data_IF_762272571611
#
_entry.id   IF_762272571611
#
_cell.length_a   1.000
_cell.length_b   1.000
_cell.length_c   1.000
_cell.angle_alpha   90.00
_cell.angle_beta   90.00
_cell.angle_gamma   90.00
#
_symmetry.space_group_name_H-M   'P 1'
#
loop_
_entity.id
_entity.type
_entity.pdbx_description
1 polymer ?
#
# COMPACT_ATOMS: atom_id res chain seq x y z
N UNK A 1 -33.10 -32.71 24.65
CA UNK A 1 -34.16 -33.14 23.49
C UNK A 1 -33.31 -33.47 22.62
N UNK A 2 -32.47 -34.98 22.47
CA UNK A 2 -31.77 -35.50 21.36
C UNK A 2 -32.24 -35.33 19.26
N UNK A 3 -33.61 -34.66 19.53
CA UNK A 3 -34.43 -34.71 18.35
C UNK A 3 -33.82 -33.14 17.46
N UNK A 4 -33.87 -31.87 18.97
CA UNK A 4 -33.60 -30.84 18.88
C UNK A 4 -32.24 -30.36 18.28
N UNK A 5 -31.39 -31.22 18.96
CA UNK A 5 -30.13 -31.19 18.83
C UNK A 5 -29.58 -31.71 17.07
N UNK A 6 -30.26 -32.64 16.77
CA UNK A 6 -30.25 -32.85 15.37
C UNK A 6 -30.97 -32.06 14.32
N UNK A 7 -31.82 -31.37 14.21
CA UNK A 7 -32.67 -30.28 14.37
C UNK A 7 -31.77 -29.20 13.99
N UNK A 8 -30.80 -28.48 15.07
CA UNK A 8 -30.24 -27.63 15.24
C UNK A 8 -28.45 -27.63 14.31
N UNK A 9 -28.30 -29.04 14.34
CA UNK A 9 -27.21 -29.62 13.45
C UNK A 9 -27.01 -30.11 12.13
N UNK A 10 -28.75 -29.56 11.51
CA UNK A 10 -28.94 -29.57 9.93
C UNK A 10 -28.89 -27.65 9.68
N UNK A 11 -29.79 -27.27 10.32
CA UNK A 11 -30.80 -26.09 10.13
C UNK A 11 -29.10 -25.13 10.24
N UNK A 12 -29.07 -24.86 11.48
CA UNK A 12 -27.49 -23.95 11.86
C UNK A 12 -26.57 -23.57 10.56
N UNK A 13 -26.06 -24.74 10.29
CA UNK A 13 -24.91 -24.57 9.76
C UNK A 13 -25.29 -24.08 7.61
N UNK A 14 -26.55 -24.19 7.79
CA UNK A 14 -27.48 -23.87 6.48
C UNK A 14 -27.92 -22.39 6.49
N UNK A 15 -28.20 -21.98 7.66
CA UNK A 15 -28.26 -20.53 7.77
C UNK A 15 -27.24 -19.77 8.01
N UNK A 16 -26.23 -20.28 8.20
CA UNK A 16 -24.74 -19.67 8.39
C UNK A 16 -24.12 -19.77 6.55
N UNK A 17 -24.58 -20.82 5.81
CA UNK A 17 -24.05 -20.36 4.07
C UNK A 17 -25.40 -20.04 3.63
N UNK A 18 -26.66 -19.37 3.86
CA UNK A 18 -27.76 -18.33 3.49
C UNK A 18 -26.87 -17.15 4.14
N UNK A 19 -26.72 -16.66 5.25
CA UNK A 19 -25.98 -15.45 5.90
C UNK A 19 -24.65 -15.09 4.89
N UNK A 20 -23.86 -16.25 4.56
CA UNK A 20 -22.40 -16.04 3.40
C UNK A 20 -22.91 -15.55 2.05
N UNK A 21 -23.68 -16.21 1.61
CA UNK A 21 -24.39 -15.70 -0.37
C UNK A 21 -25.04 -14.39 0.28
N UNK A 22 -25.79 -14.32 0.75
CA UNK A 22 -26.62 -12.55 1.17
C UNK A 22 -25.35 -11.71 0.93
N UNK A 23 -24.17 -11.87 2.04
CA UNK A 23 -22.93 -10.85 2.04
C UNK A 23 -22.48 -10.71 1.21
N UNK A 24 -21.97 -11.79 0.78
CA UNK A 24 -21.21 -11.91 -0.72
C UNK A 24 -21.61 -11.09 -1.64
N UNK A 25 -23.46 -11.20 -2.03
CA UNK A 25 -24.14 -10.58 -3.07
C UNK A 25 -24.27 -9.02 -2.93
N UNK A 26 -24.42 -8.56 -1.30
CA UNK A 26 -24.34 -7.26 -0.94
C UNK A 26 -22.85 -6.55 -1.28
N UNK A 27 -21.79 -7.23 -0.98
CA UNK A 27 -20.32 -6.55 -1.13
C UNK A 27 -20.56 -6.77 -2.76
N UNK A 28 -20.73 -7.79 -3.29
CA UNK A 28 -20.72 -7.57 -5.06
C UNK A 28 -21.38 -6.55 -5.67
N UNK A 29 -23.23 -6.32 -5.21
CA UNK A 29 -23.33 -5.16 -5.46
C UNK A 29 -22.97 -3.83 -4.92
N UNK A 30 -22.73 -3.63 -4.20
CA UNK A 30 -22.14 -2.04 -3.00
C UNK A 30 -20.72 -2.05 -4.27
N UNK A 31 -19.74 -3.23 -4.73
CA UNK A 31 -18.44 -2.56 -5.45
C UNK A 31 -18.90 -2.96 -7.03
N UNK A 32 -19.95 -2.96 -7.15
CA UNK A 32 -20.21 -2.64 -8.65
C UNK A 32 -21.10 -1.72 -9.12
N UNK A 33 -21.89 -1.20 -8.39
CA UNK A 33 -22.52 0.48 -8.69
C UNK A 33 -22.87 1.28 -7.07
N UNK A 34 -22.02 0.90 -6.32
CA UNK A 34 -21.89 1.71 -5.37
C UNK A 34 -20.20 2.86 -6.12
N UNK A 35 -20.02 4.17 -5.33
CA UNK A 35 -18.83 5.46 -5.50
C UNK A 35 -17.81 4.68 -5.53
N UNK A 36 -17.12 4.89 -6.91
CA UNK A 36 -15.95 4.46 -7.30
C UNK A 36 -14.78 4.57 -6.62
N UNK A 37 -14.46 5.74 -6.02
CA UNK A 37 -13.77 6.41 -5.15
C UNK A 37 -13.89 5.76 -3.60
N UNK A 38 -14.35 5.22 -3.17
CA UNK A 38 -14.58 4.45 -2.09
C UNK A 38 -14.23 2.90 -1.90
N UNK A 39 -14.05 2.39 -2.98
CA UNK A 39 -13.21 1.08 -3.06
C UNK A 39 -11.75 0.92 -2.84
N UNK A 40 -11.91 -0.01 -1.68
CA UNK A 40 -10.55 -0.20 -1.28
C UNK A 40 -9.80 -0.91 -1.93
N UNK A 41 -9.18 -1.36 -2.83
CA UNK A 41 -7.74 -2.45 -3.48
C UNK A 41 -7.83 -3.33 -2.46
N UNK A 42 -7.20 -3.41 -1.36
CA UNK A 42 -7.11 -4.45 -0.51
C UNK A 42 -7.82 -4.84 -0.13
N UNK A 43 -9.49 -4.68 0.52
CA UNK A 43 -10.21 -4.70 1.41
C UNK A 43 -11.15 -5.89 0.36
N UNK A 44 -11.16 -5.09 -1.55
CA UNK A 44 -11.73 -6.18 -1.97
C UNK A 44 -11.80 -7.22 -2.67
N UNK A 45 -10.11 -7.19 -2.60
CA UNK A 45 -9.37 -8.42 -3.04
C UNK A 45 -9.78 -9.61 -2.15
N UNK A 46 -8.75 -9.36 -0.28
CA UNK A 46 -8.81 -9.98 0.47
C UNK A 46 -10.40 -10.66 0.99
N UNK A 47 -11.24 -10.10 1.00
CA UNK A 47 -13.02 -10.30 1.20
C UNK A 47 -13.40 -11.47 0.09
N UNK A 48 -13.77 -10.53 -1.47
CA UNK A 48 -13.16 -11.90 -2.08
C UNK A 48 -12.26 -13.02 -2.40
N UNK A 49 -11.15 -13.14 -2.08
CA UNK A 49 -10.17 -14.64 -1.32
C UNK A 49 -10.97 -15.13 -0.41
N UNK A 50 -11.60 -14.26 0.88
CA UNK A 50 -11.74 -15.34 1.56
C UNK A 50 -13.14 -15.74 1.42
N UNK A 51 -14.01 -15.02 0.98
CA UNK A 51 -15.28 -15.62 0.32
C UNK A 51 -15.47 -17.18 -0.42
N UNK A 52 -14.64 -16.62 -1.23
CA UNK A 52 -14.13 -17.81 -2.58
C UNK A 52 -13.68 -19.17 -1.93
N UNK A 53 -12.72 -19.14 -0.70
CA UNK A 53 -12.08 -19.79 0.30
C UNK A 53 -13.26 -20.54 1.01
N UNK A 54 -14.32 -19.83 1.52
CA UNK A 54 -15.27 -20.22 2.44
C UNK A 54 -16.60 -21.25 1.71
N UNK A 55 -16.76 -20.63 0.37
CA UNK A 55 -17.77 -20.97 -0.37
C UNK A 55 -17.30 -22.33 -0.75
N UNK A 56 -15.90 -22.62 -0.87
CA UNK A 56 -14.74 -23.80 -1.43
C UNK A 56 -15.01 -24.85 -0.19
N UNK A 57 -14.63 -24.25 1.08
CA UNK A 57 -14.57 -25.49 2.16
C UNK A 57 -16.16 -25.48 2.74
N UNK A 58 -17.32 -25.13 2.56
CA UNK A 58 -18.63 -25.54 2.85
C UNK A 58 -19.09 -26.46 1.56
N UNK A 59 -18.69 -26.01 0.18
CA UNK A 59 -18.78 -26.92 -0.65
C UNK A 59 -18.32 -28.67 -0.28
N UNK A 60 -17.41 -28.29 0.32
CA UNK A 60 -16.24 -29.48 0.53
C UNK A 60 -16.74 -30.25 1.90
N UNK A 61 -17.66 -29.18 2.63
CA UNK A 61 -18.13 -29.76 3.79
C UNK A 61 -19.71 -30.61 3.37
N UNK A 62 -20.74 -30.17 2.71
CA UNK A 62 -21.96 -30.54 2.20
C UNK A 62 -21.73 -31.73 1.59
N UNK A 63 -20.99 -31.77 0.38
CA UNK A 63 -21.20 -32.98 -0.17
C UNK A 63 -20.18 -34.19 0.93
N UNK A 64 -19.79 -34.47 1.41
CA UNK A 64 -18.99 -35.38 2.99
C UNK A 64 -20.60 -35.50 3.41
N UNK A 65 -20.85 -34.46 4.28
CA UNK A 65 -22.04 -34.51 4.88
C UNK A 65 -23.14 -34.78 4.18
N UNK A 66 -23.48 -34.69 2.84
CA UNK A 66 -24.72 -35.24 2.44
C UNK A 66 -24.38 -36.84 1.92
N UNK A 67 -22.84 -36.90 1.53
CA UNK A 67 -23.00 -38.54 1.52
C UNK A 67 -22.97 -39.52 2.76
N UNK A 68 -22.81 -38.63 3.68
CA UNK A 68 -22.81 -39.47 5.48
C UNK A 68 -24.33 -39.76 5.59
N UNK A 69 -25.21 -38.83 5.46
CA UNK A 69 -26.48 -38.58 5.78
C UNK A 69 -27.37 -39.42 4.74
N UNK A 70 -26.59 -40.21 3.27
CA UNK A 70 -27.22 -40.69 2.97
C UNK A 70 -27.06 -42.94 3.32
N UNK A 71 -26.01 -42.82 3.99
CA UNK A 71 -26.17 -44.12 4.73
C UNK A 71 -26.74 -43.83 6.29
N UNK A 72 -26.95 -42.93 6.95
CA UNK A 72 -26.98 -42.92 8.37
C UNK A 72 -28.64 -42.68 8.19
N UNK A 73 -29.03 -42.28 7.05
CA UNK A 73 -30.79 -41.89 7.04
C UNK A 73 -31.41 -41.02 8.32
N UNK A 74 -31.36 -40.06 8.43
CA UNK A 74 -30.83 -38.87 10.03
C UNK A 74 -32.28 -38.39 9.13
N UNK A 75 -32.90 -37.67 10.68
CA UNK A 75 -34.22 -37.20 10.64
C UNK A 75 -34.41 -35.85 9.42
N UNK A 76 -33.12 -35.70 9.13
CA UNK A 76 -33.11 -34.16 8.38
C UNK A 76 -31.94 -34.42 7.49
N UNK A 77 -32.21 -34.56 6.25
CA UNK A 77 -31.28 -34.79 5.26
C UNK A 77 -31.67 -34.03 4.15
N UNK A 78 -30.73 -33.24 3.35
CA UNK A 78 -30.50 -32.78 1.77
C UNK A 78 -30.97 -34.11 0.88
N UNK A 79 -31.77 -33.62 0.11
CA UNK A 79 -31.84 -35.12 -1.03
C UNK A 79 -31.16 -34.87 -2.43
N UNK A 80 -30.84 -35.75 -3.29
CA UNK A 80 -30.33 -35.00 -4.20
C UNK A 80 -28.95 -36.23 -4.42
N UNK A 81 -28.51 -36.30 -5.69
CA UNK A 81 -26.80 -36.92 -5.39
C UNK A 81 -25.44 -36.16 -5.65
N UNK A 82 -24.92 -36.00 -5.06
CA UNK A 82 -23.32 -35.19 -5.12
C UNK A 82 -22.64 -35.17 -6.32
N UNK A 83 -22.90 -36.29 -7.15
CA UNK A 83 -21.67 -36.86 -8.23
C UNK A 83 -22.65 -36.20 -9.60
N UNK A 84 -23.93 -35.41 -9.61
CA UNK A 84 -24.76 -36.21 -10.92
C UNK A 84 -23.70 -34.96 -12.19
N UNK A 85 -23.83 -35.08 -13.05
CA UNK A 85 -22.97 -34.65 -13.71
C UNK A 85 -23.60 -33.15 -14.33
N UNK A 86 -24.86 -33.05 -14.20
CA UNK A 86 -25.87 -31.82 -13.49
C UNK A 86 -25.63 -30.62 -12.93
N UNK A 87 -24.63 -30.20 -12.50
CA UNK A 87 -24.77 -29.28 -11.30
C UNK A 87 -26.17 -28.52 -11.10
N UNK A 88 -26.83 -28.78 -12.11
CA UNK A 88 -28.52 -27.87 -11.19
C UNK A 88 -28.96 -29.10 -10.48
N UNK A 89 -28.75 -30.42 -10.63
CA UNK A 89 -29.41 -31.10 -10.16
C UNK A 89 -28.63 -31.85 -8.56
N UNK A 90 -27.53 -31.20 -8.42
CA UNK A 90 -26.88 -31.08 -6.93
C UNK A 90 -27.95 -30.82 -5.80
N UNK A 91 -27.67 -31.16 -4.70
CA UNK A 91 -28.06 -31.08 -3.34
C UNK A 91 -27.92 -29.27 -3.49
N UNK A 92 -29.35 -28.48 -2.90
CA UNK A 92 -29.38 -26.80 -2.67
C UNK A 92 -27.87 -26.38 -2.11
N UNK A 93 -27.66 -26.66 -0.73
CA UNK A 93 -26.36 -26.39 -0.62
C UNK A 93 -25.08 -26.59 -1.24
N UNK A 94 -24.60 -27.24 -2.00
CA UNK A 94 -23.68 -27.66 -3.26
C UNK A 94 -24.28 -26.24 -4.07
N UNK A 95 -24.97 -26.80 -4.72
CA UNK A 95 -25.91 -25.48 -6.05
C UNK A 95 -25.32 -24.52 -5.29
N UNK A 96 -25.93 -23.52 -4.23
CA UNK A 96 -25.70 -22.62 -3.57
C UNK A 96 -24.37 -22.47 -3.56
N UNK A 97 -22.93 -22.55 -3.43
CA UNK A 97 -21.95 -22.63 -3.26
C UNK A 97 -21.29 -22.53 -4.85
N UNK A 98 -21.57 -23.57 -5.65
CA UNK A 98 -21.36 -23.47 -6.93
C UNK A 98 -21.48 -22.23 -7.30
N UNK A 99 -22.99 -21.93 -7.45
CA UNK A 99 -23.30 -20.33 -8.13
C UNK A 99 -22.43 -18.88 -7.36
N UNK A 100 -22.52 -19.28 -5.73
CA UNK A 100 -21.13 -18.17 -5.70
C UNK A 100 -19.98 -18.32 -5.87
N UNK A 101 -19.86 -19.84 -6.22
CA UNK A 101 -17.71 -19.42 -6.52
C UNK A 101 -17.96 -19.23 -7.75
N UNK A 102 -19.13 -19.71 -8.93
CA UNK A 102 -18.98 -18.77 -10.33
C UNK A 102 -19.35 -17.62 -10.45
N UNK A 103 -19.82 -16.73 -9.30
CA UNK A 103 -19.94 -15.10 -9.26
C UNK A 103 -18.94 -14.54 -8.78
N UNK A 104 -18.19 -15.21 -7.82
CA UNK A 104 -16.81 -15.00 -7.27
C UNK A 104 -15.81 -14.72 -8.24
N UNK A 105 -16.13 -15.78 -8.84
CA UNK A 105 -14.61 -16.14 -10.65
C UNK A 105 -14.97 -14.72 -11.62
N UNK A 106 -16.63 -14.78 -12.19
CA UNK A 106 -16.87 -13.71 -12.43
C UNK A 106 -16.80 -12.48 -12.36
N UNK A 107 -16.15 -12.11 -11.18
CA UNK A 107 -15.84 -10.93 -10.73
C UNK A 107 -14.45 -10.92 -10.63
N UNK A 108 -13.16 -11.41 -11.24
CA UNK A 108 -11.97 -11.75 -11.21
C UNK A 108 -11.77 -10.45 -11.99
N UNK A 109 -12.10 -9.96 -12.87
CA UNK A 109 -11.99 -8.95 -14.12
C UNK A 109 -12.31 -7.27 -13.19
N UNK A 110 -12.87 -7.53 -12.22
CA UNK A 110 -13.15 -6.25 -11.69
C UNK A 110 -12.54 -6.27 -10.09
N UNK A 111 -12.37 -7.17 -9.72
CA UNK A 111 -11.03 -7.32 -8.67
C UNK A 111 -9.40 -6.25 -9.12
N UNK A 112 -9.23 -6.68 -10.05
CA UNK A 112 -8.14 -6.25 -11.44
C UNK A 112 -8.28 -5.01 -11.65
N UNK A 113 -9.73 -4.38 -11.89
CA UNK A 113 -9.10 -3.15 -12.32
C UNK A 113 -9.67 -2.52 -11.13
N UNK A 114 -10.24 -2.84 -9.86
CA UNK A 114 -10.03 -1.89 -8.55
C UNK A 114 -8.26 -1.72 -8.37
N UNK A 115 -8.00 -2.76 -8.25
CA UNK A 115 -6.44 -2.67 -8.50
C UNK A 115 -5.87 -1.90 -8.78
N UNK A 116 -6.09 -1.50 -9.80
CA UNK A 116 -5.08 -0.44 -11.03
C UNK A 116 -5.76 0.82 -10.62
N UNK A 117 -7.25 0.68 -10.94
CA UNK A 117 -7.53 1.99 -10.97
C UNK A 117 -7.68 2.75 -9.81
N UNK A 118 -8.11 2.02 -8.26
CA UNK A 118 -8.51 2.44 -7.15
C UNK A 118 -7.07 3.21 -6.63
N UNK A 119 -5.94 2.59 -7.04
CA UNK A 119 -4.55 3.09 -6.52
C UNK A 119 -4.62 4.71 -5.83
N UNK A 120 -4.51 4.35 -5.05
CA UNK A 120 -4.30 6.46 -4.21
C UNK A 120 -3.26 6.80 -4.76
N UNK A 121 -1.96 6.33 -4.98
CA UNK A 121 -1.00 6.77 -5.85
C UNK A 121 -1.06 8.11 -7.20
N UNK A 122 -2.42 7.27 -7.54
CA UNK A 122 -2.60 7.70 -8.90
C UNK A 122 -3.00 9.40 -8.53
N UNK A 123 -2.30 10.06 -9.94
CA UNK A 123 -2.52 11.22 -9.93
C UNK A 123 -2.82 11.43 -11.47
N UNK A 124 -3.35 13.19 -11.24
CA UNK A 124 -3.83 13.93 -12.89
C UNK A 124 -3.20 13.00 -13.96
N UNK A 125 -1.86 12.83 -14.21
CA UNK A 125 -0.88 12.81 -14.95
C UNK A 125 -0.98 11.13 -15.62
N UNK A 126 -0.98 10.28 -15.11
CA UNK A 126 -1.68 9.01 -14.75
C UNK A 126 -2.70 8.64 -15.37
N UNK A 127 -3.92 9.79 -15.13
CA UNK A 127 -5.25 9.51 -15.40
C UNK A 127 -5.49 9.95 -17.03
N UNK A 128 -4.59 10.95 -17.28
CA UNK A 128 -4.26 11.67 -18.86
C UNK A 128 -3.55 10.35 -19.63
N UNK A 129 -2.50 9.80 -19.37
CA UNK A 129 -1.61 8.66 -19.89
C UNK A 129 -2.78 7.66 -20.03
N UNK A 130 -3.16 7.02 -19.11
CA UNK A 130 -4.62 6.38 -19.15
C UNK A 130 -5.59 6.46 -20.48
N UNK A 131 -5.72 7.64 -20.14
CA UNK A 131 -6.90 8.33 -21.27
C UNK A 131 -6.05 7.85 -22.77
N UNK A 132 -4.86 8.17 -22.98
CA UNK A 132 -4.62 8.05 -24.31
C UNK A 132 -4.25 7.03 -24.60
N UNK A 133 -3.82 6.43 -23.65
CA UNK A 133 -4.52 4.92 -24.23
C UNK A 133 -5.42 3.63 -24.60
N UNK A 134 -6.81 4.32 -23.68
CA UNK A 134 -7.62 3.91 -24.48
C UNK A 134 -8.07 4.71 -25.53
N UNK A 135 -8.16 6.22 -25.99
CA UNK A 135 -8.33 7.25 -27.36
C UNK A 135 -9.56 8.02 -26.23
N UNK A 136 -9.65 7.83 -24.94
CA UNK A 136 -10.92 8.68 -24.86
C UNK A 136 -10.80 9.16 -23.02
N UNK A 137 -11.27 10.01 -22.37
CA UNK A 137 -11.26 10.21 -21.07
C UNK A 137 -11.96 9.13 -19.99
N UNK A 138 -10.95 8.42 -19.29
CA UNK A 138 -11.58 7.18 -18.33
C UNK A 138 -11.03 7.96 -17.01
N UNK A 139 -11.08 9.10 -16.70
CA UNK A 139 -10.73 9.79 -15.54
C UNK A 139 -12.22 9.23 -14.37
N UNK A 140 -11.70 8.73 -13.18
CA UNK A 140 -13.15 8.61 -12.40
C UNK A 140 -13.81 10.40 -12.21
N UNK A 141 -15.11 10.08 -12.32
CA UNK A 141 -15.96 11.35 -11.32
C UNK A 141 -17.03 11.00 -10.18
N UNK A 142 -18.09 11.75 -9.79
CA UNK A 142 -18.56 11.48 -8.91
C UNK A 142 -19.66 10.76 -9.27
N UNK A 143 -19.98 10.18 -10.23
CA UNK A 143 -21.04 9.14 -10.75
C UNK A 143 -20.41 7.95 -11.25
N UNK A 144 -18.57 8.05 -11.43
CA UNK A 144 -17.91 6.55 -11.73
C UNK A 144 -18.59 5.21 -11.10
N UNK A 145 -18.88 4.33 -11.29
CA UNK A 145 -18.99 2.90 -10.41
C UNK A 145 -18.10 1.79 -11.66
N UNK A 146 -18.11 0.87 -10.74
CA UNK A 146 -16.91 -0.34 -11.40
C UNK A 146 -17.68 -0.96 -12.35
N UNK A 147 -19.23 -0.82 -12.49
CA UNK A 147 -19.81 -1.58 -13.49
C UNK A 147 -19.32 -0.63 -14.44
N UNK A 148 -19.30 0.28 -14.66
CA UNK A 148 -19.84 1.52 -15.76
C UNK A 148 -18.30 1.36 -16.52
N UNK A 149 -17.07 1.08 -15.90
CA UNK A 149 -15.93 0.86 -16.18
C UNK A 149 -15.66 -0.14 -16.80
N UNK A 150 -15.82 -1.62 -16.12
CA UNK A 150 -16.16 -2.99 -16.96
C UNK A 150 -16.87 -2.61 -18.51
N UNK A 151 -18.22 -1.90 -18.07
CA UNK A 151 -18.94 -1.89 -19.53
C UNK A 151 -17.98 -1.48 -21.08
N UNK A 152 -16.98 -0.23 -20.19
CA UNK A 152 -16.53 0.41 -21.41
C UNK A 152 -14.99 -0.40 -22.01
N UNK A 153 -15.08 -1.89 -21.19
CA UNK A 153 -14.42 -2.80 -22.50
C UNK A 153 -12.65 -3.27 -22.70
N UNK A 154 -12.36 -2.29 -21.42
CA UNK A 154 -11.19 -2.22 -21.39
C UNK A 154 -10.09 -3.16 -21.08
N UNK A 155 -10.20 -4.53 -21.18
CA UNK A 155 -9.83 -5.74 -21.21
C UNK A 155 -8.19 -6.02 -22.00
N UNK A 156 -8.27 -5.26 -22.94
CA UNK A 156 -7.13 -5.69 -23.34
C UNK A 156 -5.75 -4.42 -23.56
N UNK A 157 -6.17 -3.47 -22.80
CA UNK A 157 -5.57 -2.04 -22.23
C UNK A 157 -5.33 -2.62 -20.94
N UNK A 158 -5.59 -3.40 -20.00
CA UNK A 158 -5.30 -3.06 -18.70
C UNK A 158 -4.04 -3.56 -18.17
N UNK A 159 -3.51 -4.49 -19.06
CA UNK A 159 -2.00 -4.45 -18.68
C UNK A 159 -0.90 -3.20 -18.61
N UNK A 160 -1.60 -2.20 -19.39
CA UNK A 160 -0.90 -1.26 -19.58
C UNK A 160 -0.98 -0.22 -18.51
N UNK A 161 -2.14 0.11 -18.23
CA UNK A 161 -2.71 0.50 -17.15
C UNK A 161 -2.13 -0.06 -15.64
N UNK A 162 -1.77 -1.14 -15.90
CA UNK A 162 -0.83 -1.63 -14.28
C UNK A 162 0.62 -1.12 -14.50
N UNK A 163 0.98 -1.62 -15.46
CA UNK A 163 2.12 -0.78 -15.94
C UNK A 163 2.30 1.04 -14.93
N UNK A 164 1.43 1.62 -15.64
CA UNK A 164 1.21 2.95 -14.81
C UNK A 164 0.74 2.98 -13.70
N UNK A 165 0.00 2.18 -13.07
CA UNK A 165 -0.32 2.18 -11.89
C UNK A 165 0.98 1.64 -10.36
N UNK A 166 1.70 0.79 -10.98
CA UNK A 166 2.66 0.33 -10.09
C UNK A 166 3.95 1.33 -10.61
N UNK A 167 3.85 2.20 -11.59
CA UNK A 167 4.82 3.28 -11.72
C UNK A 167 4.62 4.17 -10.62
N UNK A 168 3.52 4.71 -10.47
CA UNK A 168 2.46 5.56 -9.45
C UNK A 168 2.93 5.29 -8.36
N UNK A 169 2.67 4.13 -7.90
CA UNK A 169 3.42 3.24 -6.30
C UNK A 169 4.56 3.79 -6.38
N UNK A 170 5.77 3.26 -7.26
CA UNK A 170 7.38 3.43 -6.76
C UNK A 170 7.18 5.08 -7.06
N UNK A 171 6.49 6.08 -7.76
CA UNK A 171 6.57 7.77 -7.51
C UNK A 171 6.39 8.41 -6.39
N UNK A 172 5.30 7.43 -5.43
CA UNK A 172 4.86 8.07 -3.94
C UNK A 172 6.00 7.58 -3.46
N UNK A 173 6.08 6.10 -3.46
CA UNK A 173 7.27 5.70 -2.74
C UNK A 173 8.80 6.58 -2.24
N UNK A 174 9.07 7.09 -3.98
CA UNK A 174 10.24 7.90 -3.42
C UNK A 174 10.13 8.90 -3.03
N UNK A 175 9.36 10.10 -3.26
CA UNK A 175 8.16 11.22 -2.65
C UNK A 175 8.57 11.03 -1.07
N UNK A 176 7.90 9.42 -0.48
CA UNK A 176 7.77 9.69 0.93
C UNK A 176 9.06 9.11 1.10
N UNK A 177 9.86 8.25 0.73
CA UNK A 177 11.55 8.46 1.45
C UNK A 177 12.07 10.30 1.35
N UNK A 178 12.04 10.76 0.34
CA UNK A 178 12.20 12.13 0.18
C UNK A 178 11.74 13.06 1.59
N UNK A 179 10.50 12.85 1.86
CA UNK A 179 9.84 13.72 3.00
C UNK A 179 10.36 13.11 4.12
N UNK A 180 10.20 12.11 4.20
CA UNK A 180 11.11 11.20 5.28
C UNK A 180 12.49 11.66 6.18
N UNK A 181 13.24 11.71 5.30
CA UNK A 181 14.57 12.45 5.04
C UNK A 181 14.68 13.64 5.42
N UNK A 182 13.73 14.66 5.18
CA UNK A 182 13.57 16.14 5.39
C UNK A 182 12.80 16.30 6.62
N UNK A 183 12.09 15.55 6.98
CA UNK A 183 11.16 15.66 8.24
C UNK A 183 12.16 15.22 9.67
N UNK A 184 13.18 14.16 9.13
CA UNK A 184 14.20 14.05 10.33
C UNK A 184 15.05 15.09 10.64
N UNK A 185 15.10 15.84 9.75
CA UNK A 185 16.02 17.20 9.70
C UNK A 185 15.49 18.22 11.00
N UNK A 186 14.06 17.91 10.78
CA UNK A 186 12.73 19.20 11.62
C UNK A 186 13.48 19.37 13.03
N UNK A 187 14.07 18.34 13.86
CA UNK A 187 14.13 18.25 15.26
C UNK A 187 15.46 18.13 15.86
N UNK A 188 16.72 17.74 14.59
CA UNK A 188 17.73 18.22 14.94
C UNK A 188 18.63 19.79 15.14
N UNK A 189 19.27 19.27 15.97
CA UNK A 189 19.77 20.50 16.52
C UNK A 189 21.63 20.54 16.11
N UNK A 190 22.23 21.31 15.77
CA UNK A 190 23.87 21.63 16.01
C UNK A 190 24.01 21.63 17.20
N UNK A 191 24.97 20.55 17.81
CA UNK A 191 25.97 20.77 19.33
C UNK A 191 26.49 21.51 19.50
N UNK A 192 26.34 22.73 20.81
CA UNK A 192 27.33 23.59 20.59
C UNK A 192 28.11 23.48 22.00
N UNK A 193 28.96 23.79 22.97
CA UNK A 193 29.54 23.67 23.58
C UNK A 193 30.46 24.46 23.88
N UNK A 194 30.81 25.15 25.01
CA UNK A 194 32.06 26.30 25.64
C UNK A 194 33.24 25.51 24.96
N UNK A 195 34.43 26.27 24.72
CA UNK A 195 35.89 25.54 24.61
C UNK A 195 36.16 26.11 25.72
N UNK A 196 36.70 25.63 27.09
CA UNK A 196 37.49 25.24 28.01
C UNK A 196 37.00 26.68 28.81
N UNK A 197 38.01 27.67 29.66
CA UNK A 197 37.61 28.96 29.78
C UNK A 197 37.53 29.95 29.20
N UNK A 198 37.52 30.50 27.78
CA UNK A 198 37.76 31.05 26.69
C UNK A 198 36.20 31.81 26.92
N UNK A 199 35.16 31.50 26.78
CA UNK A 199 33.95 32.29 26.73
C UNK A 199 33.57 31.61 25.42
N UNK A 200 34.18 30.94 24.35
CA UNK A 200 33.99 30.81 23.01
C UNK A 200 33.32 29.59 23.31
N UNK A 201 31.82 29.81 22.51
CA UNK A 201 31.43 28.23 21.99
C UNK A 201 31.25 27.70 20.49
N UNK A 202 32.04 26.67 20.68
CA UNK A 202 32.07 26.08 19.54
C UNK A 202 31.07 24.64 19.08
N UNK A 203 30.84 24.05 18.11
CA UNK A 203 30.69 22.85 17.59
C UNK A 203 31.05 21.90 18.07
N UNK A 204 30.22 21.05 18.80
CA UNK A 204 31.02 19.49 19.35
C UNK A 204 30.16 18.66 19.29
N UNK A 205 30.74 17.31 19.09
CA UNK A 205 29.60 16.29 18.93
C UNK A 205 29.17 16.20 17.66
N UNK A 206 29.92 16.13 16.33
CA UNK A 206 28.88 16.02 14.91
C UNK A 206 29.16 14.97 14.59
N UNK A 207 29.42 13.82 14.91
CA UNK A 207 29.41 12.38 14.55
C UNK A 207 28.26 12.41 14.05
N UNK A 208 27.43 12.12 15.16
CA UNK A 208 25.54 11.54 14.60
C UNK A 208 25.32 12.62 13.28
N UNK A 209 25.57 14.04 13.15
CA UNK A 209 25.02 14.52 12.14
C UNK A 209 25.67 14.16 10.85
N UNK A 210 27.15 13.67 10.87
CA UNK A 210 28.01 13.88 10.37
C UNK A 210 27.28 12.51 9.33
N UNK A 211 27.35 11.31 10.08
CA UNK A 211 26.58 10.42 9.79
C UNK A 211 24.92 10.22 9.21
N UNK A 212 24.38 11.21 9.87
CA UNK A 212 23.34 11.76 9.19
C UNK A 212 23.47 12.24 7.65
N UNK A 213 24.44 13.13 7.40
CA UNK A 213 24.14 13.71 6.58
C UNK A 213 24.82 12.50 5.30
N UNK A 214 25.81 11.79 5.86
CA UNK A 214 26.44 11.02 4.30
C UNK A 214 25.19 9.96 4.30
N UNK A 215 24.82 9.49 4.77
CA UNK A 215 23.62 9.09 4.87
C UNK A 215 22.67 9.29 3.61
N UNK A 216 22.31 10.15 3.93
CA UNK A 216 20.98 11.30 2.83
C UNK A 216 21.94 11.69 1.98
N UNK A 217 22.68 11.58 1.99
CA UNK A 217 23.73 12.16 0.67
C UNK A 217 23.55 10.85 -0.32
N UNK A 218 23.71 9.47 0.28
CA UNK A 218 23.86 8.42 -0.52
C UNK A 218 22.35 7.80 -0.93
N UNK A 219 21.55 7.92 0.23
CA UNK A 219 19.87 7.71 -0.14
C UNK A 219 19.55 8.24 -1.65
N UNK A 220 19.66 9.94 -1.36
CA UNK A 220 19.67 11.38 -2.47
C UNK A 220 20.36 11.16 -3.47
N UNK A 221 21.14 10.24 -3.92
CA UNK A 221 21.85 9.80 -4.97
C UNK A 221 21.35 8.56 -5.52
N UNK A 222 21.26 7.52 -4.81
CA UNK A 222 19.91 6.47 -4.89
C UNK A 222 18.83 6.94 -5.94
N UNK A 223 17.91 7.60 -5.00
CA UNK A 223 16.73 8.64 -5.53
C UNK A 223 16.98 8.87 -6.77
N UNK A 224 17.96 9.94 -7.27
CA UNK A 224 18.38 10.79 -8.48
C UNK A 224 18.91 9.50 -9.77
N UNK A 225 19.20 8.49 -9.35
CA UNK A 225 19.75 7.61 -10.07
C UNK A 225 18.07 6.61 -10.65
N UNK A 226 16.93 6.51 -9.93
CA UNK A 226 15.57 6.37 -10.33
C UNK A 226 14.83 6.44 -11.74
N UNK A 227 14.52 5.47 -12.57
CA UNK A 227 13.59 6.19 -13.57
C UNK A 227 12.21 6.52 -13.17
N UNK A 228 12.05 6.84 -11.94
CA UNK A 228 10.68 7.50 -11.43
C UNK A 228 10.62 8.32 -10.52
N UNK A 229 11.95 9.23 -10.74
CA UNK A 229 12.54 10.44 -10.42
C UNK A 229 11.69 11.92 -11.29
N UNK A 230 11.17 11.51 -12.05
CA UNK A 230 11.06 12.93 -13.14
C UNK A 230 9.97 13.62 -12.57
N UNK A 231 9.27 12.84 -11.92
CA UNK A 231 8.13 13.91 -11.18
C UNK A 231 8.42 14.43 -10.07
N UNK A 232 9.24 14.05 -9.60
CA UNK A 232 9.70 15.04 -8.53
C UNK A 232 10.95 15.10 -8.30
N UNK A 233 11.82 15.38 -9.37
CA UNK A 233 12.99 15.69 -10.06
C UNK A 233 13.80 16.85 -9.24
N UNK A 234 12.84 18.14 -9.44
CA UNK A 234 13.22 19.91 -8.99
C UNK A 234 13.07 19.82 -7.20
N UNK A 235 12.48 18.97 -6.51
CA UNK A 235 12.16 18.41 -5.15
C UNK A 235 13.38 17.96 -4.48
N UNK A 236 14.28 16.87 -5.15
CA UNK A 236 14.78 15.86 -5.03
C UNK A 236 16.20 16.88 -5.41
N UNK A 237 16.86 17.28 -6.57
CA UNK A 237 17.66 17.84 -6.46
C UNK A 237 17.61 19.44 -5.43
N UNK A 238 16.94 19.91 -5.54
CA UNK A 238 16.73 21.08 -4.55
C UNK A 238 17.35 20.51 -3.26
N UNK A 239 16.49 19.39 -2.81
CA UNK A 239 17.02 18.65 -1.47
C UNK A 239 18.91 18.54 -1.72
N UNK A 240 18.60 17.80 -2.56
CA UNK A 240 20.79 17.06 -2.95
C UNK A 240 21.42 18.37 -2.68
N UNK A 241 21.44 19.58 -3.25
CA UNK A 241 21.72 20.49 -3.04
C UNK A 241 21.94 21.16 -1.61
N UNK A 242 21.08 20.92 -1.14
CA UNK A 242 20.59 21.74 0.35
C UNK A 242 21.76 20.73 1.65
N UNK A 243 21.49 19.58 1.13
CA UNK A 243 22.65 18.60 2.25
C UNK A 243 23.72 18.85 1.97
N UNK A 244 24.26 18.68 0.51
CA UNK A 244 25.63 19.01 -0.03
C UNK A 244 26.26 20.43 0.53
N UNK A 245 25.14 21.82 0.54
CA UNK A 245 25.64 22.98 0.99
C UNK A 245 26.03 22.50 2.20
N UNK A 246 25.28 21.73 3.30
CA UNK A 246 25.52 21.72 4.47
C UNK A 246 26.35 21.03 5.29
N UNK A 247 26.95 19.68 4.63
CA UNK A 247 28.47 19.40 4.50
C UNK A 247 28.75 20.30 4.36
N UNK A 248 29.02 20.82 3.52
CA UNK A 248 30.40 21.75 2.72
C UNK A 248 30.36 22.85 3.77
N UNK A 249 29.59 23.02 4.79
CA UNK A 249 29.43 24.49 5.38
C UNK A 249 30.13 23.72 6.81
N UNK A 250 29.90 22.66 6.88
CA UNK A 250 30.03 21.71 8.71
C UNK A 250 31.88 21.55 8.52
N UNK A 251 32.20 20.95 6.93
CA UNK A 251 33.95 20.95 6.85
C UNK A 251 34.35 22.29 6.84
N UNK A 252 34.14 23.11 6.34
CA UNK A 252 34.90 24.25 6.62
C UNK A 252 34.29 25.42 7.70
N UNK A 253 33.28 25.04 8.48
CA UNK A 253 33.42 25.61 9.96
C UNK A 253 34.67 24.60 10.87
N UNK A 254 34.34 23.42 10.81
CA UNK A 254 35.27 22.71 11.50
C UNK A 254 37.21 23.19 10.93
N UNK A 255 37.30 22.85 9.84
CA UNK A 255 38.90 24.19 9.72
C UNK A 255 38.70 25.15 10.11
N UNK A 256 38.14 26.63 10.11
CA UNK A 256 37.87 27.25 10.59
C UNK A 256 38.09 27.52 12.17
N UNK A 257 36.89 26.40 13.09
CA UNK A 257 37.51 26.62 14.38
C UNK A 257 38.59 25.77 14.84
N UNK A 258 39.16 25.11 14.34
CA UNK A 258 40.56 24.30 14.64
C UNK A 258 41.59 25.19 14.81
N UNK A 259 41.86 25.46 13.02
CA UNK A 259 42.66 26.95 13.14
C UNK A 259 42.69 27.82 13.95
N UNK A 260 41.64 28.68 14.11
CA UNK A 260 40.77 29.76 15.11
C UNK A 260 41.76 28.95 16.49
N UNK A 261 41.23 27.88 17.45
CA UNK A 261 41.27 27.21 18.45
C UNK A 261 42.68 27.13 18.68
N UNK A 262 43.67 26.42 17.92
CA UNK A 262 44.95 26.87 17.35
C UNK A 262 45.77 28.49 17.65
N UNK A 263 45.63 29.03 16.85
CA UNK A 263 45.71 30.52 17.09
C UNK A 263 45.27 31.39 18.43
N UNK A 264 44.08 30.66 19.54
CA UNK A 264 43.77 31.33 20.51
C UNK A 264 44.61 31.39 21.58
N UNK A 265 45.27 30.75 21.84
CA UNK A 265 46.56 30.81 23.21
C UNK A 265 47.48 31.65 22.31
N UNK A 266 48.26 31.34 21.66
CA UNK A 266 49.03 32.15 20.98
C UNK A 266 49.31 33.47 21.23
N UNK A 267 47.96 34.16 20.60
CA UNK A 267 47.17 35.26 20.60
C UNK A 267 46.58 35.52 21.93
N UNK A 268 46.72 34.95 22.66
CA UNK A 268 46.04 35.21 24.49
C UNK A 268 47.28 35.52 25.13
N UNK A 269 48.73 34.98 24.70
CA UNK A 269 49.60 35.38 25.15
C UNK A 269 49.99 36.83 25.45
N UNK A 270 50.20 37.53 26.64
CA UNK A 270 50.89 39.10 26.64
C UNK A 270 51.82 39.02 26.12
N UNK A 271 52.96 38.57 25.99
CA UNK A 271 54.18 38.74 25.11
C UNK A 271 53.95 38.94 23.99
N UNK A 272 53.42 37.60 23.44
CA UNK A 272 53.17 37.89 22.05
C UNK A 272 52.21 39.50 21.66
N UNK A 273 51.10 39.49 22.31
CA UNK A 273 50.54 40.62 22.18
C UNK A 273 51.44 42.10 22.21
N UNK A 274 52.15 42.13 22.96
CA UNK A 274 53.22 43.33 23.27
C UNK A 274 53.62 43.38 22.20
N UNK A 275 53.96 42.36 21.29
CA UNK A 275 55.13 42.78 19.85
C UNK A 275 54.66 42.68 18.90
N UNK A 276 53.05 42.14 18.48
CA UNK A 276 52.58 42.66 17.41
C UNK A 276 52.39 44.20 17.23
N UNK A 277 52.16 44.37 16.59
CA UNK A 277 51.61 46.30 15.90
C UNK A 277 49.95 46.25 16.84
#
# INVERSE_FOLDING_TARGET
YPKLEVMKGFIIPFAELMKSCIEWMRYLNVWMYGPFEYLEPKFVEETTDNFLKEFQKNQKYYRVKIRQDQIETPICMFRGQTEDPDPEKHPVPIRLCTKMIKTIKDFTTGVFIVNIMCNPALRKRHWKEMSEIAGFDITPDAGTTLKKIIDMNLDTKLDQFEIISVGANKELQLQNNLHAMIREWDSRFFPTGPYKDTGVMILSNLDDIQALLDDHILKTLTMRGSAFMKPCEDEVLAWYDKIMRVNATLDQWGKVQSNFLYLLPIFSSKDIVAQMP
#
